data_IF_694019349573
#
_entry.id   IF_694019349573
#
_cell.length_a   1.000
_cell.length_b   1.000
_cell.length_c   1.000
_cell.angle_alpha   90.00
_cell.angle_beta   90.00
_cell.angle_gamma   90.00
#
_symmetry.space_group_name_H-M   'P 1'
#
loop_
_entity.id
_entity.type
_entity.pdbx_description
1 polymer ?
#
# COMPACT_ATOMS: atom_id res chain seq x y z
N UNK A 1 -3.12 12.54 6.42
CA UNK A 1 -3.61 11.10 5.96
C UNK A 1 -3.69 10.58 6.66
N UNK A 2 -4.21 9.21 6.71
CA UNK A 2 -4.06 8.30 8.14
C UNK A 2 -3.33 7.12 7.22
N UNK A 3 -2.13 7.10 7.79
CA UNK A 3 -1.05 5.80 7.08
C UNK A 3 -1.17 5.04 8.21
N UNK A 4 -0.81 3.80 7.95
CA UNK A 4 -1.05 2.56 8.09
C UNK A 4 0.01 1.87 8.48
N UNK A 5 0.79 2.30 9.14
CA UNK A 5 2.22 1.84 9.61
C UNK A 5 1.96 1.03 11.06
N UNK A 6 1.19 1.60 11.87
CA UNK A 6 0.68 0.58 12.97
C UNK A 6 0.37 -0.70 12.58
N UNK A 7 -0.83 -0.74 11.69
CA UNK A 7 -1.48 -2.09 11.38
C UNK A 7 -0.36 -2.99 10.75
N UNK A 8 1.09 -2.38 9.94
CA UNK A 8 2.17 -3.16 9.39
C UNK A 8 3.04 -3.52 10.60
N UNK A 9 3.27 -3.06 11.49
CA UNK A 9 4.10 -3.24 12.66
C UNK A 9 3.20 -4.39 13.43
N UNK A 10 2.38 -4.55 13.49
CA UNK A 10 1.06 -5.40 14.63
C UNK A 10 1.10 -6.52 13.59
N UNK A 11 0.72 -6.37 12.11
CA UNK A 11 1.53 -7.84 11.50
C UNK A 11 2.34 -8.36 11.06
N UNK A 12 3.79 -7.82 11.21
CA UNK A 12 4.93 -8.01 11.35
C UNK A 12 5.52 -8.56 12.77
N UNK A 13 4.54 -8.33 14.13
CA UNK A 13 5.49 -8.77 15.34
C UNK A 13 6.31 -7.28 15.55
N UNK A 14 6.26 -6.40 15.00
CA UNK A 14 7.47 -5.54 15.14
C UNK A 14 7.23 -4.39 16.33
N UNK A 15 8.12 -4.18 16.92
CA UNK A 15 7.43 -3.63 18.70
C UNK A 15 7.88 -2.31 17.80
N UNK A 16 8.02 -0.80 18.10
CA UNK A 16 8.14 1.14 17.56
C UNK A 16 9.40 1.11 18.21
N UNK A 17 9.81 0.53 19.17
CA UNK A 17 11.01 0.82 19.97
C UNK A 17 12.29 -0.24 18.77
N UNK A 18 12.09 -1.38 18.36
CA UNK A 18 12.77 -2.19 17.59
C UNK A 18 13.03 -1.28 15.99
N UNK A 19 12.43 -0.94 15.47
CA UNK A 19 12.29 -0.13 14.07
C UNK A 19 12.59 1.67 14.63
N UNK A 20 12.10 1.90 15.86
CA UNK A 20 12.78 3.46 16.00
C UNK A 20 14.52 3.05 15.94
N UNK A 21 14.79 2.28 17.05
CA UNK A 21 16.70 1.94 17.56
C UNK A 21 16.84 1.43 16.00
N UNK A 22 16.87 0.47 15.08
CA UNK A 22 17.19 0.52 13.84
C UNK A 22 17.10 1.58 12.80
N UNK A 23 16.27 2.56 12.91
CA UNK A 23 16.67 3.71 11.69
C UNK A 23 17.04 5.03 12.49
N UNK A 24 17.35 5.01 13.62
CA UNK A 24 17.76 6.22 14.51
C UNK A 24 16.51 7.43 14.74
N UNK A 25 15.65 6.93 14.67
CA UNK A 25 14.00 8.00 14.73
C UNK A 25 13.65 7.85 16.35
N UNK A 26 13.59 9.08 16.90
CA UNK A 26 13.32 9.21 18.20
C UNK A 26 11.95 8.39 18.80
N UNK A 27 11.62 8.10 19.60
CA UNK A 27 10.57 7.11 20.02
C UNK A 27 9.31 8.03 20.02
N UNK A 28 9.40 9.35 20.69
CA UNK A 28 8.08 9.97 19.87
C UNK A 28 7.97 10.14 18.50
N UNK A 29 9.03 10.56 18.44
CA UNK A 29 8.56 10.75 16.19
C UNK A 29 7.88 9.47 16.05
N UNK A 30 8.43 8.69 15.94
CA UNK A 30 8.02 6.84 15.54
C UNK A 30 7.06 6.80 16.17
N UNK A 31 6.14 7.25 17.41
CA UNK A 31 4.61 7.16 17.99
C UNK A 31 3.51 7.85 17.54
N UNK A 32 4.53 9.36 16.78
CA UNK A 32 3.38 10.17 15.86
C UNK A 32 3.71 9.83 14.61
N UNK A 33 4.38 8.99 13.79
CA UNK A 33 3.96 8.28 12.69
C UNK A 33 2.89 7.24 12.71
N UNK A 34 3.39 5.88 13.50
CA UNK A 34 2.06 5.02 14.17
C UNK A 34 0.95 5.46 14.64
N UNK A 35 0.76 6.95 14.63
CA UNK A 35 -0.39 7.64 14.86
C UNK A 35 -0.96 8.36 14.51
N UNK A 36 -0.11 8.82 13.14
CA UNK A 36 -0.43 9.65 12.17
C UNK A 36 -1.08 10.99 12.52
N UNK A 37 -0.24 11.07 14.05
CA UNK A 37 -0.15 12.51 14.18
C UNK A 37 1.02 13.45 13.60
N UNK A 38 1.93 13.05 12.78
CA UNK A 38 3.01 13.68 12.13
C UNK A 38 3.10 12.97 11.10
N UNK A 39 3.43 13.22 9.86
CA UNK A 39 3.93 12.32 8.80
C UNK A 39 5.19 12.27 8.20
N UNK A 40 5.64 11.24 8.45
CA UNK A 40 7.10 10.84 7.72
C UNK A 40 7.37 12.06 6.40
N UNK A 41 8.93 12.72 6.15
CA UNK A 41 9.15 12.66 5.05
C UNK A 41 9.58 11.24 4.01
N UNK A 42 9.48 11.87 2.56
CA UNK A 42 9.83 10.97 1.56
C UNK A 42 11.07 10.10 2.36
N UNK A 43 11.93 10.94 2.18
CA UNK A 43 13.33 10.09 3.01
C UNK A 43 13.27 8.83 3.77
N UNK A 44 12.66 9.21 5.20
CA UNK A 44 12.06 9.05 5.86
C UNK A 44 11.18 7.48 5.70
N UNK A 45 9.87 8.12 5.04
CA UNK A 45 8.89 7.46 4.70
C UNK A 45 9.48 6.01 3.18
N UNK A 46 11.10 5.81 2.82
CA UNK A 46 11.20 5.41 2.14
C UNK A 46 12.19 4.44 2.78
N UNK A 47 13.14 5.21 3.93
CA UNK A 47 13.81 3.99 5.06
C UNK A 47 12.60 3.15 5.79
N UNK A 48 11.57 3.58 5.91
CA UNK A 48 10.63 2.32 6.75
C UNK A 48 9.92 1.67 5.82
N UNK A 49 9.97 1.75 4.78
CA UNK A 49 9.71 0.82 3.46
C UNK A 49 10.68 -0.07 3.40
N UNK A 50 12.09 0.01 2.94
CA UNK A 50 12.90 -0.55 3.20
C UNK A 50 13.12 -1.51 4.02
N UNK A 51 13.10 -1.26 5.09
CA UNK A 51 12.94 -1.55 6.48
C UNK A 51 12.16 -2.87 6.90
N UNK A 52 11.04 -2.62 6.79
CA UNK A 52 9.84 -3.58 6.62
C UNK A 52 9.84 -4.51 5.64
N UNK A 53 10.53 -4.14 4.68
CA UNK A 53 10.78 -4.74 2.83
C UNK A 53 8.93 -4.85 2.63
N UNK A 54 8.03 -3.69 2.79
CA UNK A 54 7.04 -3.37 1.76
C UNK A 54 7.07 -2.20 0.88
N UNK A 55 6.08 -2.09 0.26
CA UNK A 55 6.24 -0.13 -1.03
C UNK A 55 5.56 0.77 0.06
N UNK A 56 6.00 2.46 -0.39
CA UNK A 56 5.46 3.22 0.34
C UNK A 56 4.03 3.08 0.07
N UNK A 57 3.76 2.95 -1.23
CA UNK A 57 1.97 2.22 -0.98
C UNK A 57 1.10 1.53 -0.01
N UNK A 58 2.20 0.76 0.93
CA UNK A 58 1.72 -0.28 1.74
C UNK A 58 1.29 0.68 2.39
N UNK A 59 2.27 1.41 2.78
CA UNK A 59 2.38 2.69 4.51
C UNK A 59 1.25 3.53 4.32
N UNK A 60 1.48 3.77 3.08
CA UNK A 60 0.34 5.01 2.77
C UNK A 60 -0.94 4.30 2.29
N UNK A 61 -1.42 3.33 2.44
CA UNK A 61 -2.54 2.48 2.36
C UNK A 61 -3.29 2.80 1.11
N UNK A 62 -2.56 2.93 -0.01
CA UNK A 62 -3.14 3.18 -1.70
C UNK A 62 -3.20 1.35 -2.16
N UNK A 63 -4.72 1.72 -2.10
CA UNK A 63 -5.16 0.02 -2.69
C UNK A 63 -5.27 0.15 -4.10
N UNK A 64 -5.19 1.65 -4.55
CA UNK A 64 -4.77 1.33 -6.38
C UNK A 64 -4.30 0.88 -7.13
N UNK A 65 -4.33 -0.46 -7.48
CA UNK A 65 -3.75 -0.93 -8.71
C UNK A 65 -3.53 -0.50 -9.72
N UNK A 66 -3.46 0.11 -10.85
CA UNK A 66 -2.93 0.90 -11.95
C UNK A 66 -2.42 -0.23 -13.32
N UNK A 67 -3.26 -0.40 -13.85
CA UNK A 67 -2.62 -1.65 -14.90
C UNK A 67 -2.95 -0.36 -16.43
N UNK A 68 -1.37 -0.38 -16.90
CA UNK A 68 -1.34 0.47 -18.16
C UNK A 68 -1.49 -0.49 -18.87
N UNK A 69 -2.21 -0.66 -20.04
CA UNK A 69 -2.65 -1.46 -21.24
C UNK A 69 -3.00 -0.54 -22.12
N UNK A 70 -2.30 -0.86 -23.16
CA UNK A 70 -2.47 0.31 -24.77
C UNK A 70 -4.36 0.27 -25.04
N UNK A 71 -4.40 1.08 -25.72
CA UNK A 71 -6.01 1.00 -26.31
C UNK A 71 -6.60 -0.11 -27.18
N UNK A 72 -5.25 -0.72 -27.81
CA UNK A 72 -5.87 -2.04 -28.43
C UNK A 72 -6.09 -3.22 -27.68
N UNK A 73 -4.56 -3.62 -26.44
CA UNK A 73 -5.61 -4.28 -25.07
C UNK A 73 -6.53 -3.82 -24.52
N UNK A 74 -7.03 -2.70 -24.00
CA UNK A 74 -8.23 -2.46 -23.61
C UNK A 74 -9.61 -2.66 -24.66
N UNK A 75 -9.64 -2.64 -25.86
CA UNK A 75 -10.59 -3.06 -27.19
C UNK A 75 -10.84 -4.83 -26.78
N UNK A 76 -9.01 -5.29 -26.44
CA UNK A 76 -9.58 -6.76 -26.71
C UNK A 76 -10.53 -7.08 -25.34
N UNK A 77 -9.95 -6.31 -23.78
CA UNK A 77 -10.42 -7.06 -22.58
C UNK A 77 -12.49 -6.33 -22.17
N UNK A 78 -12.54 -5.46 -23.52
CA UNK A 78 -14.01 -4.80 -23.43
C UNK A 78 -14.58 -6.19 -24.36
N UNK A 79 -14.14 -6.35 -25.42
CA UNK A 79 -14.84 -7.23 -25.86
C UNK A 79 -14.88 -8.91 -25.39
N UNK A 80 -13.91 -9.34 -24.87
CA UNK A 80 -13.92 -10.06 -23.86
C UNK A 80 -15.15 -10.20 -22.88
N UNK A 81 -15.31 -9.20 -22.31
CA UNK A 81 -16.20 -8.94 -20.62
C UNK A 81 -17.61 -9.13 -21.42
N UNK A 82 -17.91 -8.12 -22.78
CA UNK A 82 -18.86 -8.73 -23.25
C UNK A 82 -19.73 -9.73 -24.20
N UNK A 83 -18.44 -10.88 -24.32
CA UNK A 83 -18.97 -12.25 -25.00
C UNK A 83 -19.39 -13.05 -23.68
N UNK A 84 -18.42 -12.70 -22.43
CA UNK A 84 -18.88 -13.49 -21.44
C UNK A 84 -20.15 -12.67 -20.56
N UNK A 85 -20.73 -11.60 -20.56
CA UNK A 85 -21.90 -11.04 -20.25
C UNK A 85 -23.42 -11.58 -21.64
N UNK A 86 -22.94 -11.63 -22.51
CA UNK A 86 -23.96 -13.08 -23.17
C UNK A 86 -24.18 -14.16 -23.21
N UNK A 87 -22.52 -14.90 -22.98
CA UNK A 87 -22.88 -16.21 -22.37
C UNK A 87 -23.58 -16.58 -21.26
N UNK A 88 -23.80 -15.74 -20.24
CA UNK A 88 -24.29 -15.35 -18.95
C UNK A 88 -25.75 -15.60 -18.96
N UNK A 89 -26.06 -14.47 -19.54
CA UNK A 89 -27.37 -14.23 -19.68
C UNK A 89 -28.07 -15.61 -20.92
N UNK A 90 -27.51 -15.86 -21.73
CA UNK A 90 -27.69 -17.52 -22.34
C UNK A 90 -27.75 -18.09 -22.05
N UNK A 91 -27.56 -18.54 -20.04
CA UNK A 91 -27.54 -19.58 -19.44
C UNK A 91 -28.69 -19.75 -18.57
N UNK A 92 -29.60 -18.34 -18.58
CA UNK A 92 -30.91 -18.24 -17.71
C UNK A 92 -31.82 -18.40 -18.45
#
# INVERSE_FOLDING_TARGET
>A
MKIKLGEILEDLDIKQKKISEALGIPRNTMSNYVTGRTEPDFETLIKIADYLNVSVDSILGRKEKYILISEEELKKLIKARNLLQEVIKNRN
#
